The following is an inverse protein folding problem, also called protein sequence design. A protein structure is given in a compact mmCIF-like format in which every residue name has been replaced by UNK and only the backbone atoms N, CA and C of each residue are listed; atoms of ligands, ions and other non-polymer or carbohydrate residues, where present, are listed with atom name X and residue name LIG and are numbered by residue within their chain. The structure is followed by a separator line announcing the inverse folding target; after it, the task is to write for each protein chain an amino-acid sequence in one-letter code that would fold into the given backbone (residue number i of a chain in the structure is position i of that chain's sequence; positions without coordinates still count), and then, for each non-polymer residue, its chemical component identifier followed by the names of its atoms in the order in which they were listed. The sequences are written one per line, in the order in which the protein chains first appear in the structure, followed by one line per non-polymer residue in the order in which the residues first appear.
data_IF_917512626556
#
_entry.id   IF_917512626556
#
_cell.length_a   1.000
_cell.length_b   1.000
_cell.length_c   1.000
_cell.angle_alpha   90.00
_cell.angle_beta   90.00
_cell.angle_gamma   90.00
#
_symmetry.space_group_name_H-M   'P 1'
#
loop_
_entity.id
_entity.type
_entity.pdbx_description
1 polymer ?
#
# COMPACT_ATOMS: atom_id res chain seq x y z
N UNK A 1 -17.07 -1.48 57.41
CA UNK A 1 -16.50 -1.69 56.41
C UNK A 1 -17.27 -1.60 55.01
N UNK A 2 -16.52 -0.71 54.30
CA UNK A 2 -17.37 -0.13 53.51
C UNK A 2 -17.23 -0.79 51.64
N UNK A 3 -18.50 -0.52 50.88
CA UNK A 3 -18.54 -1.37 50.01
C UNK A 3 -20.18 -0.82 49.50
N UNK A 4 -20.57 0.10 48.90
CA UNK A 4 -21.52 0.30 48.06
C UNK A 4 -21.20 -0.37 46.41
N UNK A 5 -22.28 -1.15 46.66
CA UNK A 5 -22.46 -1.67 44.79
C UNK A 5 -23.33 -0.74 44.67
N UNK A 6 -22.88 0.37 44.00
CA UNK A 6 -23.54 1.20 42.76
C UNK A 6 -24.16 0.28 41.54
N UNK A 7 -25.19 -0.06 42.12
CA UNK A 7 -26.08 -0.53 40.25
C UNK A 7 -26.38 0.86 39.14
N UNK A 8 -25.51 0.86 38.45
CA UNK A 8 -26.56 2.13 37.60
C UNK A 8 -26.63 1.40 36.28
N UNK A 9 -27.62 1.60 35.41
CA UNK A 9 -28.56 1.07 34.94
C UNK A 9 -27.83 0.91 33.28
N UNK A 10 -28.54 -0.67 32.85
CA UNK A 10 -28.03 -0.29 31.36
C UNK A 10 -28.96 0.55 30.69
N UNK A 11 -28.48 1.54 29.72
CA UNK A 11 -28.82 2.23 28.87
C UNK A 11 -28.82 1.11 27.48
N UNK A 12 -30.44 0.84 26.93
CA UNK A 12 -30.85 -0.06 25.65
C UNK A 12 -30.11 0.73 24.53
N UNK A 13 -30.00 0.05 23.18
CA UNK A 13 -28.97 0.47 22.10
C UNK A 13 -29.75 2.06 21.23
N UNK A 14 -28.86 2.83 21.28
CA UNK A 14 -29.53 3.72 20.55
C UNK A 14 -28.50 4.20 19.57
N UNK A 15 -28.06 3.72 18.43
CA UNK A 15 -28.28 4.10 17.27
C UNK A 15 -27.37 5.05 16.87
N UNK A 16 -26.13 5.05 15.85
CA UNK A 16 -25.69 6.14 14.94
C UNK A 16 -24.53 6.94 15.18
N UNK A 17 -23.29 5.94 14.78
CA UNK A 17 -21.65 6.64 14.99
C UNK A 17 -21.19 5.37 13.97
N UNK A 18 -21.33 5.88 12.83
CA UNK A 18 -20.32 6.14 11.26
C UNK A 18 -19.28 4.97 11.52
N UNK A 19 -19.05 3.97 12.13
CA UNK A 19 -17.77 2.94 11.15
C UNK A 19 -18.05 2.81 9.74
N UNK A 20 -17.82 4.03 9.12
CA UNK A 20 -17.73 3.96 7.82
C UNK A 20 -16.75 2.08 7.21
N UNK A 21 -17.80 1.71 6.56
CA UNK A 21 -17.10 0.40 5.73
C UNK A 21 -15.50 0.57 5.37
N UNK A 22 -14.95 0.68 6.49
CA UNK A 22 -13.18 0.43 6.12
C UNK A 22 -13.42 -0.58 5.40
N UNK A 23 -12.99 -0.61 4.06
CA UNK A 23 -12.44 -1.77 3.34
C UNK A 23 -12.02 -2.81 3.91
N UNK A 24 -12.67 -4.30 4.35
CA UNK A 24 -11.79 -5.13 4.47
C UNK A 24 -11.22 -5.82 3.21
N UNK A 25 -10.29 -4.89 2.80
CA UNK A 25 -9.15 -5.14 2.50
C UNK A 25 -7.89 -6.36 2.66
N UNK A 26 -8.54 -7.44 2.34
CA UNK A 26 -7.34 -8.36 3.26
C UNK A 26 -5.96 -8.01 2.98
N UNK A 27 -5.21 -7.78 4.13
CA UNK A 27 -4.14 -6.96 3.46
C UNK A 27 -3.60 -8.15 2.85
N UNK A 28 -2.79 -7.18 1.57
CA UNK A 28 -2.43 -8.37 0.95
C UNK A 28 -1.08 -9.00 1.07
N UNK A 29 -0.99 -9.87 0.46
CA UNK A 29 -0.06 -11.02 0.75
C UNK A 29 1.03 -10.09 0.38
N UNK A 30 2.00 -10.13 1.96
CA UNK A 30 2.71 -9.14 2.07
C UNK A 30 3.81 -9.79 1.08
N UNK A 31 4.26 -8.86 -0.41
CA UNK A 31 5.09 -9.34 -1.35
C UNK A 31 6.45 -9.44 -0.53
N UNK A 32 7.31 -10.90 -0.45
CA UNK A 32 8.55 -10.77 0.46
C UNK A 32 9.11 -9.51 -0.50
N UNK A 33 9.45 -8.45 0.43
CA UNK A 33 10.05 -6.91 -0.07
C UNK A 33 10.83 -7.81 -0.88
N UNK A 34 11.41 -7.51 -2.42
CA UNK A 34 12.11 -7.51 -3.12
C UNK A 34 13.08 -6.50 -2.32
N UNK A 35 14.77 -7.24 -2.68
CA UNK A 35 15.69 -6.98 -1.90
C UNK A 35 15.52 -5.35 -2.24
N UNK A 36 15.84 -4.19 -0.98
CA UNK A 36 15.53 -2.98 -1.74
C UNK A 36 16.53 -2.30 -2.51
N UNK A 37 15.45 -1.88 -3.87
CA UNK A 37 16.20 -1.17 -4.65
C UNK A 37 16.80 -0.30 -4.47
N UNK A 38 18.83 -0.46 -4.77
CA UNK A 38 19.37 0.74 -4.50
C UNK A 38 18.70 2.15 -5.27
N UNK A 39 19.27 3.42 -4.72
CA UNK A 39 18.38 4.35 -5.11
C UNK A 39 19.15 4.78 -6.53
N UNK A 40 20.31 4.78 -6.55
CA UNK A 40 21.32 4.42 -8.39
C UNK A 40 20.17 3.41 -9.42
N UNK A 41 20.22 2.13 -8.87
CA UNK A 41 19.32 1.52 -9.90
C UNK A 41 17.63 1.49 -10.06
N UNK A 42 17.18 2.66 -9.05
CA UNK A 42 15.66 3.07 -9.45
C UNK A 42 15.74 4.37 -10.26
N UNK A 43 16.97 5.12 -10.30
CA UNK A 43 17.19 6.54 -11.14
C UNK A 43 17.27 5.85 -12.00
N UNK A 44 18.39 5.17 -13.06
CA UNK A 44 18.83 4.45 -13.60
C UNK A 44 17.31 3.47 -14.36
N UNK A 45 16.44 2.59 -14.04
CA UNK A 45 15.21 2.10 -14.52
C UNK A 45 14.32 2.74 -14.72
N UNK A 46 14.17 4.33 -14.06
CA UNK A 46 13.52 5.33 -14.12
C UNK A 46 13.81 6.13 -15.42
N UNK A 47 14.86 6.07 -15.95
CA UNK A 47 15.50 6.76 -17.05
C UNK A 47 15.35 6.39 -18.10
N UNK A 48 15.26 5.06 -17.90
CA UNK A 48 14.54 3.84 -19.10
C UNK A 48 13.38 3.91 -19.53
N UNK A 49 12.18 3.83 -18.13
CA UNK A 49 11.34 4.75 -18.61
C UNK A 49 11.11 5.45 -19.24
N UNK A 50 11.51 6.67 -19.22
CA UNK A 50 10.99 7.72 -19.69
C UNK A 50 11.23 7.76 -21.43
N UNK A 51 12.94 7.03 -21.52
CA UNK A 51 13.37 6.81 -23.06
C UNK A 51 12.45 6.04 -23.99
N UNK A 52 10.91 4.96 -23.35
CA UNK A 52 10.36 4.91 -24.02
C UNK A 52 10.63 3.00 -24.02
N UNK A 53 11.77 2.62 -22.94
CA UNK A 53 11.86 1.09 -22.76
C UNK A 53 10.71 0.25 -22.49
N UNK A 54 10.28 -0.86 -22.30
CA UNK A 54 9.08 -1.62 -21.54
C UNK A 54 9.65 -1.57 -20.17
N UNK A 55 8.15 -1.67 -19.00
CA UNK A 55 8.58 -1.90 -17.85
C UNK A 55 9.15 -3.22 -17.83
N UNK A 56 9.01 -4.31 -18.30
CA UNK A 56 9.59 -5.90 -18.90
C UNK A 56 11.21 -5.98 -18.90
N UNK A 57 11.36 -5.17 -20.44
CA UNK A 57 12.87 -4.99 -20.68
C UNK A 57 13.57 -4.33 -19.58
N UNK A 58 12.96 -3.45 -18.80
CA UNK A 58 13.91 -2.63 -17.97
C UNK A 58 13.89 -3.73 -16.50
N UNK A 59 12.90 -3.98 -16.25
CA UNK A 59 12.89 -5.50 -15.03
C UNK A 59 13.31 -6.72 -15.55
N UNK A 60 13.97 -6.60 -16.25
CA UNK A 60 14.60 -7.89 -16.73
C UNK A 60 16.05 -7.67 -16.52
N UNK A 61 16.91 -6.45 -17.16
CA UNK A 61 17.80 -5.48 -17.42
C UNK A 61 18.71 -5.53 -15.69
N UNK A 62 17.74 -4.57 -15.00
CA UNK A 62 17.79 -4.18 -13.81
C UNK A 62 17.87 -5.12 -12.66
N UNK A 63 17.15 -6.42 -12.91
CA UNK A 63 16.86 -7.70 -12.05
C UNK A 63 16.16 -6.79 -10.72
N UNK A 64 15.10 -6.03 -11.14
CA UNK A 64 13.76 -5.28 -10.37
C UNK A 64 12.96 -6.12 -10.54
N UNK A 65 11.63 -5.87 -9.42
CA UNK A 65 10.44 -6.33 -9.76
C UNK A 65 9.58 -5.38 -11.14
N UNK A 66 9.24 -6.80 -11.46
CA UNK A 66 8.35 -6.21 -12.62
C UNK A 66 7.09 -5.31 -12.51
N UNK A 67 6.60 -5.44 -10.93
CA UNK A 67 5.37 -4.55 -10.03
C UNK A 67 5.56 -3.30 -10.22
N UNK A 68 6.78 -3.42 -9.20
CA UNK A 68 7.71 -2.02 -9.46
C UNK A 68 7.86 -1.00 -10.71
N UNK A 69 8.21 -2.00 -11.82
CA UNK A 69 8.37 -1.36 -13.06
C UNK A 69 7.40 -0.74 -14.02
N UNK A 70 6.11 -1.82 -13.53
CA UNK A 70 4.77 -1.21 -13.95
C UNK A 70 4.42 0.04 -13.02
N UNK A 71 4.49 -0.09 -11.94
CA UNK A 71 3.84 1.12 -11.22
C UNK A 71 4.90 2.00 -11.78
N UNK A 72 6.08 2.62 -11.78
CA UNK A 72 6.62 3.51 -12.31
C UNK A 72 5.97 4.16 -13.29
N UNK A 73 5.75 2.91 -14.76
CA UNK A 73 5.72 3.25 -15.61
C UNK A 73 4.19 3.61 -16.19
N UNK A 74 3.22 3.39 -14.80
CA UNK A 74 1.81 4.08 -14.57
C UNK A 74 1.76 5.66 -13.80
N UNK A 75 2.74 5.71 -13.17
CA UNK A 75 3.15 6.88 -12.46
C UNK A 75 3.38 8.06 -13.32
N UNK A 76 4.32 7.44 -14.13
CA UNK A 76 4.70 8.57 -15.29
C UNK A 76 3.86 8.53 -16.43
N UNK A 77 3.16 8.12 -17.18
CA UNK A 77 1.94 8.21 -17.80
C UNK A 77 0.76 9.35 -17.23
N UNK A 78 0.78 9.11 -16.04
CA UNK A 78 -0.23 9.97 -15.03
C UNK A 78 0.18 10.93 -14.89
N UNK A 79 1.31 11.53 -14.79
CA UNK A 79 1.81 13.08 -15.21
C UNK A 79 1.96 13.69 -16.34
N UNK A 80 1.28 12.94 -17.48
CA UNK A 80 1.00 13.72 -18.99
C UNK A 80 -0.14 14.40 -18.72
#
# INVERSE_FOLDING_TARGET
MTGPVVVVPQPAPEQAGRIRAAWSRPPAPRTTAAEPITDSVAALATRYLVNGYTPEDVAERFEVDRSWCRAVAVRLRGRR
#
